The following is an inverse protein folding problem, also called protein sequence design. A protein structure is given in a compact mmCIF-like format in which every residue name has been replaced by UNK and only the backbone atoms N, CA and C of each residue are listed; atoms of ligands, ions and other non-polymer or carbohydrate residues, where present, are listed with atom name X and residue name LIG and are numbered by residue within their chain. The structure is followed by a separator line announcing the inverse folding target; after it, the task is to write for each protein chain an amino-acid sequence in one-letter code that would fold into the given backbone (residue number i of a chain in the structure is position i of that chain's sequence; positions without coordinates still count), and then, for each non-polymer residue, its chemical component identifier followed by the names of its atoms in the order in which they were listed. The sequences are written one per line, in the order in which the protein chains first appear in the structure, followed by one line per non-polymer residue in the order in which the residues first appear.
data_IF_633562819265
#
_entry.id   IF_633562819265
#
_cell.length_a   1.000
_cell.length_b   1.000
_cell.length_c   1.000
_cell.angle_alpha   90.00
_cell.angle_beta   90.00
_cell.angle_gamma   90.00
#
_symmetry.space_group_name_H-M   'P 1'
#
loop_
_entity.id
_entity.type
_entity.pdbx_description
1 polymer ?
#
# COMPACT_ATOMS: atom_id res chain seq x y z
N UNK A 1 -10.80 4.73 -13.66
CA UNK A 1 -11.90 3.21 -14.63
C UNK A 1 -13.34 4.27 -14.39
N UNK A 2 -13.76 4.05 -15.63
CA UNK A 2 -15.25 4.26 -15.91
C UNK A 2 -16.25 3.15 -16.29
N UNK A 3 -17.06 2.70 -15.80
CA UNK A 3 -18.33 1.63 -16.00
C UNK A 3 -19.47 2.08 -16.30
N UNK A 4 -20.18 1.94 -17.56
CA UNK A 4 -21.83 1.97 -18.38
C UNK A 4 -22.71 0.52 -17.43
N UNK A 5 -23.23 1.20 -16.76
CA UNK A 5 -23.78 0.26 -16.19
C UNK A 5 -25.82 0.29 -17.15
N UNK A 6 -26.21 -0.82 -17.70
CA UNK A 6 -27.25 -0.66 -18.10
C UNK A 6 -28.32 -0.76 -16.93
N UNK A 7 -29.28 0.86 -17.37
CA UNK A 7 -30.48 0.87 -16.27
C UNK A 7 -31.70 -0.13 -16.05
N UNK A 8 -32.05 -0.95 -17.13
CA UNK A 8 -33.22 -1.72 -16.49
C UNK A 8 -32.11 -3.08 -16.68
N UNK A 9 -31.09 -3.59 -16.75
CA UNK A 9 -30.50 -4.93 -16.82
C UNK A 9 -29.79 -5.00 -15.23
N UNK A 10 -28.91 -4.10 -14.87
CA UNK A 10 -28.02 -3.95 -14.22
C UNK A 10 -26.45 -4.84 -14.66
N UNK A 11 -26.59 -4.90 -15.75
CA UNK A 11 -25.62 -5.28 -15.80
C UNK A 11 -24.24 -4.30 -16.56
N UNK A 12 -23.21 -4.57 -16.35
CA UNK A 12 -22.14 -3.51 -16.49
C UNK A 12 -21.89 -3.92 -18.70
N UNK A 13 -22.10 -3.02 -19.41
CA UNK A 13 -22.07 -2.87 -20.64
C UNK A 13 -21.03 -2.92 -20.95
N UNK A 14 -20.06 -1.40 -20.75
CA UNK A 14 -19.27 -0.64 -21.56
C UNK A 14 -18.22 -0.79 -20.22
N UNK A 15 -16.95 -1.21 -20.21
CA UNK A 15 -16.28 -0.39 -19.16
C UNK A 15 -14.66 -0.22 -19.56
N UNK A 16 -14.35 1.04 -18.59
CA UNK A 16 -12.86 1.38 -19.37
C UNK A 16 -11.96 1.47 -18.10
N UNK A 17 -10.75 1.22 -18.24
CA UNK A 17 -9.58 1.11 -17.26
C UNK A 17 -8.70 1.93 -18.10
N UNK A 18 -7.95 3.53 -16.89
CA UNK A 18 -7.02 3.95 -17.46
C UNK A 18 -5.48 3.59 -17.20
N UNK A 19 -5.59 2.82 -18.52
CA UNK A 19 -3.91 2.11 -18.91
C UNK A 19 -3.29 3.66 -19.03
N UNK A 20 -2.04 3.41 -18.64
CA UNK A 20 -1.06 4.41 -19.36
C UNK A 20 -0.92 4.12 -20.87
N UNK A 21 -1.05 5.60 -21.40
CA UNK A 21 -0.97 5.63 -22.61
C UNK A 21 0.15 4.56 -23.11
N UNK A 22 -0.10 4.10 -24.50
CA UNK A 22 1.25 2.99 -24.73
C UNK A 22 2.26 4.51 -25.49
N UNK A 23 3.59 4.71 -25.48
CA UNK A 23 4.90 4.97 -25.99
C UNK A 23 4.69 4.96 -27.23
N UNK A 24 4.48 4.14 -28.22
CA UNK A 24 4.15 4.05 -29.14
C UNK A 24 3.46 4.88 -29.83
N UNK A 25 2.17 4.51 -29.02
CA UNK A 25 1.25 5.42 -29.90
C UNK A 25 1.20 6.93 -29.29
N UNK A 26 1.61 7.53 -27.97
CA UNK A 26 1.60 8.33 -27.37
C UNK A 26 2.62 9.51 -28.48
N UNK A 27 3.92 8.46 -29.21
CA UNK A 27 4.85 9.38 -29.97
C UNK A 27 4.18 9.42 -31.34
N UNK A 28 3.35 8.66 -31.77
CA UNK A 28 2.79 9.31 -33.01
C UNK A 28 1.32 10.34 -32.95
N UNK A 29 0.74 10.61 -31.84
CA UNK A 29 0.09 11.27 -31.70
C UNK A 29 0.22 12.76 -32.05
N UNK A 30 -0.81 13.16 -33.08
CA UNK A 30 -0.28 14.45 -33.61
C UNK A 30 0.72 14.95 -34.50
N UNK A 31 1.45 13.67 -34.89
CA UNK A 31 2.42 13.11 -36.16
C UNK A 31 1.12 12.45 -37.33
N UNK A 32 2.20 13.65 -39.27
CA UNK A 32 1.00 12.51 -40.11
C UNK A 32 2.24 11.13 -40.50
N UNK A 33 2.55 10.64 -39.67
CA UNK A 33 3.25 9.09 -40.12
C UNK A 33 1.98 7.81 -39.46
N UNK A 34 2.66 7.16 -40.23
CA UNK A 34 1.53 5.75 -40.20
C UNK A 34 2.33 5.39 -38.71
N UNK A 35 1.38 4.89 -37.78
CA UNK A 35 1.68 4.57 -36.22
C UNK A 35 1.94 2.79 -37.10
N UNK A 36 3.67 1.94 -36.87
CA UNK A 36 3.87 1.41 -36.93
C UNK A 36 2.77 -0.14 -35.99
N UNK A 37 3.01 -1.05 -37.28
CA UNK A 37 1.55 -2.30 -36.33
C UNK A 37 2.36 -2.41 -34.71
N UNK A 38 2.12 -2.38 -33.81
CA UNK A 38 2.20 -2.69 -32.32
C UNK A 38 0.93 -2.98 -31.74
N UNK A 39 1.22 -3.97 -30.63
CA UNK A 39 0.29 -4.42 -29.50
C UNK A 39 0.59 -3.21 -28.57
N UNK A 40 -0.43 -2.23 -28.69
CA UNK A 40 -0.25 -0.98 -27.67
C UNK A 40 -0.63 -1.50 -25.98
N UNK A 41 -0.16 -2.87 -25.80
CA UNK A 41 -0.91 -3.53 -24.77
C UNK A 41 0.76 -3.88 -23.94
N UNK A 42 1.56 -3.94 -24.45
CA UNK A 42 3.00 -4.43 -24.45
C UNK A 42 3.90 -3.36 -23.18
N UNK A 43 3.69 -3.63 -22.24
CA UNK A 43 4.14 -2.53 -21.23
C UNK A 43 4.95 -3.26 -20.54
N UNK A 44 6.45 -3.43 -20.50
CA UNK A 44 7.29 -4.46 -19.77
C UNK A 44 7.52 -5.33 -20.69
N UNK A 45 8.62 -5.59 -21.04
CA UNK A 45 9.76 -6.54 -21.15
C UNK A 45 11.13 -5.62 -20.87
N UNK A 46 11.69 -5.84 -19.60
CA UNK A 46 11.99 -5.43 -18.55
C UNK A 46 12.36 -6.20 -17.41
N UNK A 47 13.10 -7.07 -16.87
CA UNK A 47 13.26 -7.49 -15.66
C UNK A 47 13.17 -7.36 -14.55
N UNK A 48 12.08 -8.07 -14.39
CA UNK A 48 11.58 -8.26 -13.20
C UNK A 48 12.47 -9.31 -12.61
N UNK A 49 13.71 -9.16 -12.68
CA UNK A 49 14.76 -9.98 -11.66
C UNK A 49 15.69 -9.44 -11.30
N UNK A 50 15.32 -8.63 -10.44
CA UNK A 50 16.00 -7.81 -9.60
C UNK A 50 15.92 -8.23 -7.90
N UNK A 51 15.99 -8.61 -7.21
CA UNK A 51 15.62 -8.94 -6.02
C UNK A 51 15.32 -7.70 -5.18
N UNK A 52 13.93 -6.74 -5.19
CA UNK A 52 13.13 -6.21 -4.37
C UNK A 52 11.68 -6.12 -4.82
N UNK A 53 10.86 -6.67 -3.21
CA UNK A 53 9.44 -6.61 -2.89
C UNK A 53 8.78 -5.21 -3.16
N UNK A 54 7.37 -5.39 -3.59
CA UNK A 54 6.86 -4.49 -3.16
C UNK A 54 7.30 -2.87 -4.24
N UNK A 55 6.54 -2.42 -5.71
CA UNK A 55 5.07 -2.00 -5.79
C UNK A 55 5.39 -2.21 -7.18
N UNK A 56 4.71 -3.41 -7.51
CA UNK A 56 4.07 -3.27 -8.90
C UNK A 56 2.82 -3.05 -8.95
N UNK A 57 3.23 -1.87 -10.15
CA UNK A 57 1.81 -1.03 -10.63
C UNK A 57 1.40 -2.08 -11.30
N UNK A 58 0.28 -2.36 -10.96
CA UNK A 58 -1.23 -3.14 -11.50
C UNK A 58 -2.02 -2.79 -12.00
N UNK A 59 -1.81 -1.07 -11.65
CA UNK A 59 -3.31 -0.21 -12.19
C UNK A 59 -2.99 0.51 -13.31
N UNK A 60 -2.19 -0.20 -14.50
CA UNK A 60 -1.94 0.40 -15.62
C UNK A 60 -1.51 -1.15 -16.58
N UNK A 61 -1.68 -2.53 -16.29
CA UNK A 61 -0.98 -3.47 -16.77
C UNK A 61 -2.26 -4.24 -17.81
N UNK A 62 -2.24 -5.11 -19.01
CA UNK A 62 -2.82 -6.05 -19.34
C UNK A 62 -3.43 -6.79 -18.42
N UNK A 63 -3.25 -6.73 -17.39
CA UNK A 63 -3.19 -8.51 -16.13
C UNK A 63 -4.69 -7.35 -15.51
N UNK A 64 -4.70 -5.94 -15.45
CA UNK A 64 -5.77 -5.37 -15.12
C UNK A 64 -6.90 -5.24 -15.79
N UNK A 65 -6.67 -4.94 -17.34
CA UNK A 65 -7.99 -5.31 -17.99
C UNK A 65 -8.18 -6.50 -17.53
N UNK A 66 -7.75 -7.65 -17.87
CA UNK A 66 -8.11 -8.85 -17.68
C UNK A 66 -8.59 -9.08 -16.54
N UNK A 67 -8.48 -8.50 -15.12
CA UNK A 67 -9.04 -8.84 -13.86
C UNK A 67 -10.51 -8.04 -14.36
N UNK A 68 -10.37 -6.55 -14.51
CA UNK A 68 -11.86 -6.13 -14.48
C UNK A 68 -12.48 -6.82 -15.58
N UNK A 69 -12.22 -7.22 -16.97
CA UNK A 69 -13.41 -7.91 -17.49
C UNK A 69 -13.56 -9.20 -16.96
N UNK A 70 -12.88 -9.54 -16.38
CA UNK A 70 -13.02 -10.76 -15.56
C UNK A 70 -14.42 -10.78 -14.11
N UNK A 71 -14.21 -9.56 -13.42
CA UNK A 71 -15.18 -8.92 -12.18
C UNK A 71 -16.27 -8.47 -13.07
N UNK A 72 -16.32 -7.79 -14.28
CA UNK A 72 -17.33 -7.71 -14.88
C UNK A 72 -18.00 -8.64 -15.77
N UNK A 73 -17.70 -9.68 -16.20
CA UNK A 73 -17.96 -10.88 -16.39
C UNK A 73 -18.89 -11.65 -14.92
N UNK A 74 -17.79 -11.90 -14.13
CA UNK A 74 -18.92 -12.39 -12.74
C UNK A 74 -20.17 -11.66 -12.41
N UNK A 75 -20.17 -10.26 -12.34
CA UNK A 75 -21.55 -9.72 -12.32
C UNK A 75 -22.28 -9.93 -13.16
N UNK A 76 -22.31 -10.17 -14.17
CA UNK A 76 -23.27 -9.87 -15.29
C UNK A 76 -23.79 -11.47 -15.47
N UNK A 77 -22.83 -12.12 -15.48
CA UNK A 77 -23.14 -14.02 -15.83
C UNK A 77 -23.09 -14.95 -14.52
N UNK A 78 -22.33 -14.25 -13.19
CA UNK A 78 -22.06 -15.33 -12.29
C UNK A 78 -20.76 -16.06 -11.90
N UNK A 79 -20.87 -16.69 -11.07
CA UNK A 79 -19.41 -17.55 -11.08
C UNK A 79 -18.99 -18.60 -11.93
N UNK A 80 -20.00 -19.06 -12.83
CA UNK A 80 -20.11 -19.61 -13.84
C UNK A 80 -19.41 -18.99 -15.04
N UNK A 81 -19.18 -17.78 -15.36
CA UNK A 81 -18.72 -17.39 -16.18
C UNK A 81 -17.67 -17.83 -17.16
N UNK A 82 -16.56 -18.18 -16.12
CA UNK A 82 -15.39 -19.12 -16.87
C UNK A 82 -15.74 -20.22 -17.74
N UNK A 83 -17.28 -21.22 -17.19
CA UNK A 83 -17.16 -21.92 -17.62
C UNK A 83 -17.33 -21.54 -19.68
N UNK A 84 -18.63 -20.27 -18.99
CA UNK A 84 -18.73 -20.07 -20.84
C UNK A 84 -17.42 -19.62 -21.26
N UNK A 85 -16.64 -18.96 -21.12
CA UNK A 85 -15.52 -18.66 -21.61
C UNK A 85 -14.67 -19.38 -22.48
N UNK A 86 -14.09 -20.39 -21.58
CA UNK A 86 -13.63 -22.08 -21.66
C UNK A 86 -14.22 -22.69 -23.33
N UNK A 87 -15.67 -22.78 -23.21
CA UNK A 87 -16.81 -23.05 -24.07
C UNK A 87 -16.26 -22.48 -25.48
N UNK A 88 -16.60 -20.79 -25.40
CA UNK A 88 -16.23 -20.14 -26.59
C UNK A 88 -14.92 -20.11 -27.14
N UNK A 89 -14.22 -20.18 -26.64
CA UNK A 89 -12.40 -20.02 -26.47
C UNK A 89 -11.88 -21.82 -27.12
N UNK A 90 -12.99 -22.64 -27.46
CA UNK A 90 -13.30 -24.15 -27.59
C UNK A 90 -11.76 -24.79 -26.88
N UNK A 91 -12.06 -23.99 -24.92
CA UNK A 91 -11.24 -25.01 -24.54
C UNK A 91 -12.26 -26.12 -23.49
N UNK A 92 -11.84 -27.09 -23.37
CA UNK A 92 -12.62 -27.81 -22.20
C UNK A 92 -12.85 -27.06 -20.64
N UNK A 93 -14.02 -26.63 -20.20
CA UNK A 93 -14.58 -25.88 -18.93
C UNK A 93 -13.99 -26.77 -17.89
N UNK A 94 -13.48 -28.35 -17.94
CA UNK A 94 -13.36 -28.99 -16.79
C UNK A 94 -14.83 -29.21 -15.71
N UNK A 95 -14.99 -30.49 -15.56
CA UNK A 95 -15.82 -30.40 -14.28
C UNK A 95 -16.05 -29.79 -13.13
N UNK A 96 -14.83 -29.90 -12.56
CA UNK A 96 -14.77 -29.50 -10.73
C UNK A 96 -14.56 -27.70 -11.02
N UNK A 97 -14.68 -27.01 -12.72
CA UNK A 97 -14.36 -26.02 -12.65
C UNK A 97 -16.32 -25.78 -12.64
N UNK A 98 -17.14 -26.44 -13.29
CA UNK A 98 -18.56 -25.82 -13.41
C UNK A 98 -18.96 -26.28 -12.18
N UNK A 99 -18.68 -27.11 -11.57
CA UNK A 99 -18.85 -27.49 -9.68
C UNK A 99 -18.78 -26.59 -9.47
N UNK A 100 -17.43 -25.95 -9.21
CA UNK A 100 -17.27 -25.10 -7.91
C UNK A 100 -18.17 -23.26 -8.55
N UNK A 101 -18.16 -23.12 -9.69
CA UNK A 101 -19.16 -21.84 -10.11
C UNK A 101 -20.80 -22.23 -10.03
N UNK A 102 -21.24 -23.23 -9.85
CA UNK A 102 -22.93 -23.74 -9.16
C UNK A 102 -22.44 -23.64 -7.53
N UNK A 103 -21.50 -24.13 -7.06
CA UNK A 103 -21.99 -24.09 -5.33
C UNK A 103 -21.42 -22.45 -5.06
N UNK A 104 -20.30 -21.77 -5.36
CA UNK A 104 -20.39 -20.09 -5.59
C UNK A 104 -21.51 -19.47 -5.80
N UNK A 105 -22.13 -19.76 -6.50
CA UNK A 105 -23.58 -19.33 -7.21
C UNK A 105 -24.52 -19.53 -6.22
N UNK A 106 -24.25 -20.64 -6.10
CA UNK A 106 -25.09 -20.87 -4.54
C UNK A 106 -25.06 -19.97 -3.54
N UNK A 107 -24.19 -20.17 -2.91
CA UNK A 107 -23.56 -18.97 -2.08
C UNK A 107 -23.98 -17.86 -2.12
N UNK A 108 -23.82 -16.87 -3.19
CA UNK A 108 -24.20 -15.87 -3.79
C UNK A 108 -25.74 -15.25 -3.39
N UNK A 109 -26.83 -16.42 -3.80
CA UNK A 109 -27.63 -16.09 -3.58
C UNK A 109 -28.47 -15.97 -2.74
N UNK A 110 -28.01 -16.90 -1.24
CA UNK A 110 -28.00 -17.00 0.12
C UNK A 110 -27.57 -15.69 0.48
N UNK A 111 -26.56 -15.13 0.32
CA UNK A 111 -25.92 -14.39 1.19
C UNK A 111 -26.87 -12.99 0.38
N UNK A 112 -27.08 -12.68 -0.38
CA UNK A 112 -28.01 -12.14 -1.30
C UNK A 112 -29.27 -11.47 -0.54
N UNK A 113 -30.02 -12.94 -0.39
CA UNK A 113 -31.62 -12.65 0.09
C UNK A 113 -31.14 -12.56 1.79
N UNK A 114 -30.23 -13.01 2.46
CA UNK A 114 -29.34 -12.34 3.85
C UNK A 114 -29.02 -11.07 4.13
N UNK A 115 -28.72 -10.69 2.85
CA UNK A 115 -28.47 -9.13 3.15
C UNK A 115 -29.59 -8.12 2.54
N UNK A 116 -30.73 -8.71 1.97
CA UNK A 116 -31.54 -8.15 1.38
C UNK A 116 -32.67 -7.74 2.97
N UNK A 117 -32.52 -8.59 3.47
CA UNK A 117 -33.40 -8.77 5.13
C UNK A 117 -33.14 -7.62 5.60
N UNK A 118 -34.08 -6.78 6.48
CA UNK A 118 -34.11 -5.71 7.66
C UNK A 118 -33.39 -5.98 8.95
N UNK A 119 -33.40 -7.54 8.80
CA UNK A 119 -32.81 -7.70 10.38
C UNK A 119 -31.73 -7.44 10.02
N UNK A 120 -30.92 -8.25 8.55
CA UNK A 120 -29.13 -7.76 8.06
C UNK A 120 -29.11 -6.05 8.09
N UNK A 121 -29.98 -5.66 7.29
CA UNK A 121 -29.59 -3.85 7.34
C UNK A 121 -29.48 -3.75 8.64
N UNK A 122 -30.71 -3.42 10.00
CA UNK A 122 -30.57 -3.30 11.04
C UNK A 122 -29.25 -3.68 11.86
N UNK A 123 -29.15 -4.46 11.77
CA UNK A 123 -27.78 -5.14 12.63
C UNK A 123 -26.24 -4.96 11.83
N UNK A 124 -26.47 -4.50 10.69
CA UNK A 124 -25.17 -3.46 9.97
C UNK A 124 -25.07 -2.41 10.26
N UNK A 125 -26.29 -1.53 10.49
CA UNK A 125 -26.45 0.05 10.90
C UNK A 125 -25.98 0.37 12.39
N UNK A 126 -26.66 -1.08 13.13
CA UNK A 126 -26.02 -1.01 14.91
C UNK A 126 -24.35 -1.57 14.96
N UNK A 127 -23.98 -2.43 14.38
CA UNK A 127 -23.09 -2.32 14.30
C UNK A 127 -21.82 -1.18 13.87
N UNK A 128 -22.53 -0.27 12.85
CA UNK A 128 -21.66 0.91 12.21
C UNK A 128 -21.76 1.97 13.16
N UNK A 129 -22.90 2.27 13.99
CA UNK A 129 -23.60 2.99 15.17
C UNK A 129 -21.99 2.53 16.07
N UNK A 130 -21.91 1.31 16.51
CA UNK A 130 -20.93 0.58 17.66
C UNK A 130 -19.58 1.50 17.27
N UNK A 131 -19.04 0.69 15.90
CA UNK A 131 -17.44 0.77 15.46
C UNK A 131 -17.43 2.55 15.77
N UNK A 132 -18.43 3.34 15.34
CA UNK A 132 -18.36 4.97 15.46
C UNK A 132 -17.89 5.56 16.78
N UNK A 133 -19.16 4.48 17.67
CA UNK A 133 -18.79 5.00 19.67
C UNK A 133 -17.55 4.62 19.67
N UNK A 134 -17.00 3.54 19.74
CA UNK A 134 -15.51 2.89 19.65
C UNK A 134 -14.31 3.33 19.02
N UNK A 135 -14.49 3.65 18.13
CA UNK A 135 -13.21 5.11 17.54
C UNK A 135 -13.35 6.23 18.03
N UNK A 136 -14.42 7.23 18.55
CA UNK A 136 -14.48 8.20 19.26
C UNK A 136 -13.97 7.91 20.63
N UNK A 137 -14.44 6.86 21.34
CA UNK A 137 -13.56 6.71 22.76
C UNK A 137 -12.20 6.46 22.14
N UNK A 138 -11.98 5.59 21.03
CA UNK A 138 -10.67 5.54 21.46
C UNK A 138 -9.76 7.08 20.73
N UNK A 139 -10.21 7.70 19.93
CA UNK A 139 -10.03 8.87 19.92
C UNK A 139 -9.41 9.95 21.25
N UNK A 140 -11.27 9.79 22.17
CA UNK A 140 -10.91 9.94 23.01
C UNK A 140 -9.79 9.99 23.98
N UNK A 141 -9.59 8.48 24.30
CA UNK A 141 -8.22 7.67 25.20
C UNK A 141 -6.93 8.22 24.76
N UNK A 142 -6.92 8.30 22.71
CA UNK A 142 -5.37 8.81 22.84
C UNK A 142 -5.43 10.35 22.73
N UNK A 143 -6.27 10.78 23.38
CA UNK A 143 -5.91 12.09 23.37
C UNK A 143 -5.89 13.32 22.15
N UNK A 144 -6.00 14.44 21.92
CA UNK A 144 -5.38 15.47 21.15
C UNK A 144 -3.98 15.29 20.85
N UNK A 145 -3.66 14.32 20.42
CA UNK A 145 -2.55 13.88 20.08
C UNK A 145 -1.93 14.70 19.13
N UNK A 146 -2.20 15.83 18.61
CA UNK A 146 -1.23 16.31 17.68
C UNK A 146 -2.13 17.99 17.76
N UNK A 147 -2.78 18.23 18.70
CA UNK A 147 -2.89 19.53 18.73
C UNK A 147 -1.77 20.84 19.06
N UNK A 148 -1.47 22.06 18.10
CA UNK A 148 -0.39 22.67 18.43
C UNK A 148 0.20 23.18 19.79
N UNK A 149 -0.70 23.34 20.52
CA UNK A 149 -0.50 23.98 21.89
C UNK A 149 -0.85 23.11 23.16
N UNK A 150 -0.56 21.70 23.13
CA UNK A 150 -0.53 20.37 24.53
C UNK A 150 1.29 21.25 24.97
N UNK A 151 1.19 22.11 25.52
CA UNK A 151 2.15 22.39 26.58
C UNK A 151 1.64 21.59 27.75
N UNK A 152 3.28 21.15 28.42
CA UNK A 152 3.30 19.96 29.68
C UNK A 152 2.71 20.48 30.42
N UNK A 153 1.97 19.99 30.49
CA UNK A 153 1.12 19.64 32.00
C UNK A 153 1.15 18.67 32.84
N UNK A 154 2.43 19.17 34.10
CA UNK A 154 2.97 18.69 35.02
C UNK A 154 2.45 17.86 35.79
N UNK A 155 1.55 16.77 35.52
CA UNK A 155 1.05 15.82 36.43
C UNK A 155 2.26 14.99 36.77
N UNK A 156 2.99 15.31 37.98
CA UNK A 156 3.83 14.47 39.14
C UNK A 156 2.94 13.62 39.29
N UNK A 157 3.10 12.37 38.87
CA UNK A 157 2.61 11.26 39.36
C UNK A 157 3.66 9.80 38.81
N UNK A 158 4.62 10.03 38.74
CA UNK A 158 5.37 8.87 38.87
C UNK A 158 5.71 8.29 40.08
N UNK A 159 4.62 7.38 40.37
CA UNK A 159 4.82 6.34 41.55
C UNK A 159 5.79 5.56 40.76
N UNK A 160 6.73 5.29 41.92
CA UNK A 160 7.82 4.44 41.27
C UNK A 160 8.00 3.21 40.44
N UNK A 161 9.15 3.31 40.16
CA UNK A 161 9.36 2.59 39.12
C UNK A 161 9.67 1.12 39.57
N UNK A 162 8.88 -0.33 39.16
CA UNK A 162 9.03 -1.04 40.14
C UNK A 162 10.29 -1.96 39.64
N UNK A 163 11.01 -2.33 40.80
CA UNK A 163 12.37 -2.65 40.23
C UNK A 163 12.57 -4.23 39.81
N UNK A 164 13.72 -4.18 38.90
CA UNK A 164 13.54 -5.90 37.98
C UNK A 164 14.04 -6.85 38.63
N UNK A 165 12.42 -7.25 38.15
CA UNK A 165 12.17 -8.96 38.41
C UNK A 165 13.58 -9.86 38.57
N UNK A 166 14.29 -10.52 39.50
CA UNK A 166 15.48 -11.25 39.06
C UNK A 166 14.81 -12.86 38.69
N UNK A 167 15.31 -13.12 37.26
CA UNK A 167 14.66 -14.61 37.02
C UNK A 167 15.88 -15.28 37.56
N UNK A 168 16.08 -16.48 38.24
CA UNK A 168 16.76 -17.39 38.54
C UNK A 168 16.56 -18.92 37.39
N UNK A 169 17.13 -18.85 36.41
CA UNK A 169 16.94 -20.44 35.71
C UNK A 169 17.40 -19.83 34.08
N UNK A 170 17.99 -20.81 33.55
CA UNK A 170 18.29 -21.36 32.44
C UNK A 170 17.33 -19.84 31.28
N UNK A 171 18.20 -19.11 30.43
CA UNK A 171 17.48 -18.34 29.45
C UNK A 171 16.00 -18.94 28.69
N UNK A 172 15.39 -18.06 28.97
CA UNK A 172 13.66 -17.34 28.41
C UNK A 172 14.31 -16.78 27.65
N UNK A 173 14.89 -16.68 26.11
CA UNK A 173 14.76 -15.88 25.31
C UNK A 173 13.57 -14.78 24.65
N UNK A 174 13.10 -13.47 25.64
CA UNK A 174 12.12 -13.43 25.19
C UNK A 174 12.13 -12.41 24.08
N UNK A 175 11.93 -12.32 22.65
CA UNK A 175 11.84 -11.99 21.74
C UNK A 175 11.16 -10.71 21.71
N UNK A 176 10.78 -9.75 21.85
CA UNK A 176 10.20 -8.89 22.13
C UNK A 176 10.33 -8.34 20.17
N UNK A 177 9.24 -8.07 19.46
CA UNK A 177 9.31 -7.15 18.10
C UNK A 177 9.22 -5.75 19.20
N UNK A 178 9.98 -4.93 18.87
CA UNK A 178 9.76 -3.67 19.20
C UNK A 178 9.70 -2.58 17.66
N UNK A 179 8.46 -2.25 17.11
CA UNK A 179 8.33 -1.65 15.90
C UNK A 179 8.77 -0.18 16.28
N UNK A 180 10.19 0.06 15.76
CA UNK A 180 10.37 1.36 16.55
C UNK A 180 10.47 2.58 15.70
N UNK A 181 9.82 1.62 14.17
CA UNK A 181 9.98 2.34 13.21
C UNK A 181 9.54 4.26 13.28
N UNK A 182 8.45 4.06 14.38
CA UNK A 182 7.77 5.67 14.33
C UNK A 182 8.95 6.40 14.91
N UNK A 183 9.55 5.97 16.30
CA UNK A 183 10.16 7.09 16.68
C UNK A 183 11.86 7.26 15.68
N UNK A 184 11.68 6.02 15.29
CA UNK A 184 12.97 6.46 14.13
C UNK A 184 13.04 7.64 12.97
N UNK A 185 11.47 7.15 12.18
CA UNK A 185 11.31 8.32 11.61
C UNK A 185 11.14 10.21 12.06
N UNK A 186 10.93 10.24 13.38
CA UNK A 186 10.52 11.31 14.20
C UNK A 186 12.15 11.98 14.25
N UNK A 187 13.05 10.99 14.03
CA UNK A 187 14.88 11.81 14.12
C UNK A 187 15.11 12.75 12.93
N UNK A 188 14.33 12.40 11.80
CA UNK A 188 14.02 13.31 10.67
C UNK A 188 13.22 14.24 10.60
N UNK A 189 12.59 14.51 11.34
CA UNK A 189 11.25 15.88 11.10
C UNK A 189 12.13 17.20 10.71
N UNK A 190 13.10 17.41 11.62
CA UNK A 190 13.84 18.29 10.72
C UNK A 190 14.23 18.87 9.24
N UNK A 191 14.50 17.99 8.84
CA UNK A 191 14.80 17.48 7.32
C UNK A 191 13.35 17.58 5.91
N UNK A 192 12.12 16.84 7.03
CA UNK A 192 11.13 16.91 6.34
C UNK A 192 10.58 18.38 6.52
N UNK A 193 10.61 19.01 7.56
CA UNK A 193 9.84 20.41 7.58
C UNK A 193 11.20 21.22 6.60
N UNK A 194 12.49 21.30 6.39
CA UNK A 194 13.09 21.92 5.19
C UNK A 194 13.20 21.33 4.07
N UNK A 195 12.30 20.50 3.57
CA UNK A 195 11.78 19.91 2.37
C UNK A 195 12.81 19.23 2.00
N UNK A 196 13.99 18.79 2.56
CA UNK A 196 14.89 17.79 2.00
C UNK A 196 14.99 16.14 1.52
N UNK A 197 14.09 15.93 2.30
CA UNK A 197 14.01 14.59 2.11
C UNK A 197 12.49 14.49 2.41
N UNK A 198 11.67 13.96 1.71
CA UNK A 198 10.19 13.36 1.59
C UNK A 198 9.50 12.51 3.04
N UNK A 199 8.67 12.64 3.19
CA UNK A 199 7.77 11.65 4.41
C UNK A 199 7.91 10.30 4.53
N UNK A 200 8.28 9.65 2.60
CA UNK A 200 7.87 8.42 2.48
C UNK A 200 9.51 7.81 2.71
N UNK A 201 11.00 8.54 2.08
CA UNK A 201 12.34 8.74 2.18
C UNK A 201 12.80 8.42 3.85
N UNK A 202 11.88 9.65 5.05
CA UNK A 202 12.25 9.18 6.36
C UNK A 202 11.75 7.47 6.78
N UNK A 203 10.66 7.50 6.76
CA UNK A 203 10.15 6.00 6.72
C UNK A 203 10.60 5.32 5.84
N UNK A 204 11.66 4.81 4.94
CA UNK A 204 12.49 3.55 4.42
C UNK A 204 13.77 3.80 4.78
N UNK A 205 14.27 5.02 5.68
CA UNK A 205 15.49 5.21 6.50
C UNK A 205 15.00 4.63 7.37
N UNK A 206 13.96 4.57 8.60
CA UNK A 206 13.70 4.28 9.59
C UNK A 206 13.62 2.72 9.84
N UNK A 207 12.63 2.23 8.56
CA UNK A 207 12.46 0.98 8.43
C UNK A 207 14.18 0.10 8.28
N UNK A 208 15.01 0.84 7.20
CA UNK A 208 16.64 0.37 7.61
C UNK A 208 17.16 0.42 8.89
N UNK A 209 16.36 1.03 10.14
CA UNK A 209 17.08 1.13 11.06
C UNK A 209 18.03 2.32 11.18
N UNK A 210 18.06 3.06 10.73
CA UNK A 210 18.43 4.31 10.41
C UNK A 210 18.11 5.65 11.38
N UNK A 211 18.80 6.07 12.02
CA UNK A 211 18.41 7.33 12.40
C UNK A 211 19.14 8.58 11.94
N UNK A 212 18.66 9.96 12.27
CA UNK A 212 19.59 11.28 11.77
C UNK A 212 21.35 11.17 12.60
N UNK A 213 20.93 10.43 13.55
CA UNK A 213 22.36 10.79 14.74
C UNK A 213 22.84 9.40 14.16
N UNK A 214 22.50 8.79 13.58
CA UNK A 214 23.81 7.75 12.68
C UNK A 214 24.22 8.15 11.50
N UNK A 215 23.57 8.80 11.03
CA UNK A 215 24.00 9.21 9.69
C UNK A 215 24.92 10.35 9.26
N UNK A 216 24.77 11.33 10.74
CA UNK A 216 25.44 12.62 11.21
C UNK A 216 26.78 11.83 11.64
N UNK A 217 27.33 10.65 12.60
CA UNK A 217 28.29 9.97 12.94
C UNK A 217 28.74 9.35 11.60
N UNK A 218 28.65 9.10 10.43
CA UNK A 218 29.20 8.80 9.30
C UNK A 218 29.34 9.75 8.76
N UNK A 219 28.73 10.94 8.98
CA UNK A 219 29.48 11.72 7.90
C UNK A 219 30.09 12.85 9.20
N UNK A 220 30.64 12.65 10.01
CA UNK A 220 31.95 13.23 10.94
C UNK A 220 32.59 11.85 11.05
N UNK A 221 32.54 10.88 10.19
CA UNK A 221 33.52 9.95 10.53
C UNK A 221 34.54 10.05 8.61
N UNK A 222 33.73 10.41 8.01
CA UNK A 222 34.13 10.22 6.79
C UNK A 222 33.45 11.05 5.56
N UNK A 223 32.79 12.36 6.11
CA UNK A 223 32.16 13.17 5.28
C UNK A 223 30.69 12.64 4.58
N UNK A 224 31.15 13.30 3.10
CA UNK A 224 30.43 12.46 2.15
C UNK A 224 30.51 11.27 1.96
N UNK A 225 31.59 10.51 1.87
CA UNK A 225 32.08 9.20 1.62
C UNK A 225 31.31 8.17 3.05
N UNK A 226 31.02 8.60 3.82
CA UNK A 226 30.82 8.07 4.86
C UNK A 226 29.71 7.70 4.89
N UNK A 227 28.61 8.90 4.47
CA UNK A 227 26.80 9.19 3.88
C UNK A 227 26.52 7.97 2.85
N UNK A 228 27.75 7.70 1.64
CA UNK A 228 27.47 7.05 0.39
C UNK A 228 27.60 5.93 0.67
N UNK A 229 28.47 5.08 1.72
CA UNK A 229 28.56 3.75 2.55
C UNK A 229 27.22 3.20 2.78
N UNK A 230 26.73 3.85 3.61
CA UNK A 230 25.47 3.52 4.56
C UNK A 230 24.55 3.49 3.52
N UNK A 231 24.40 4.83 2.80
CA UNK A 231 23.05 4.79 1.92
C UNK A 231 23.23 4.24 0.72
N UNK A 232 23.90 4.09 0.42
CA UNK A 232 23.95 3.14 -1.10
C UNK A 232 23.92 1.54 -0.56
N UNK A 233 24.52 1.05 0.27
CA UNK A 233 24.24 -0.39 1.00
C UNK A 233 22.48 -0.80 0.94
N UNK A 234 21.96 0.32 2.14
CA UNK A 234 20.32 0.51 1.85
C UNK A 234 19.87 0.66 0.43
N UNK A 235 20.08 1.18 -0.78
CA UNK A 235 19.85 1.62 -1.63
C UNK A 235 19.07 2.26 -2.06
N UNK A 236 19.71 3.93 -1.36
CA UNK A 236 19.06 4.86 -1.82
C UNK A 236 19.94 5.57 -2.94
N UNK A 237 19.33 6.44 -3.36
CA UNK A 237 19.93 6.96 -4.60
C UNK A 237 20.89 8.34 -4.48
N UNK A 238 22.15 8.58 -5.05
CA UNK A 238 22.86 9.30 -4.74
C UNK A 238 22.26 11.04 -4.99
N UNK A 239 21.09 11.20 -4.95
CA UNK A 239 20.46 12.62 -4.80
C UNK A 239 19.92 12.78 -2.99
N UNK A 240 19.82 11.25 -2.69
CA UNK A 240 19.57 11.37 -1.04
C UNK A 240 21.33 12.20 -0.25
N UNK A 241 21.97 11.21 -0.68
CA UNK A 241 23.06 11.42 -0.03
C UNK A 241 24.01 12.95 -0.02
N UNK A 242 23.08 13.77 -1.51
CA UNK A 242 23.76 15.21 -1.55
C UNK A 242 22.71 16.21 -0.96
N UNK A 243 21.54 15.32 -0.64
CA UNK A 243 20.53 16.37 0.09
C UNK A 243 21.16 16.75 1.78
N UNK A 244 21.40 14.98 2.06
CA UNK A 244 21.75 15.01 3.64
C UNK A 244 23.39 15.36 3.88
N UNK A 245 24.26 15.68 2.94
CA UNK A 245 25.25 16.16 2.80
C UNK A 245 24.89 17.96 2.67
N UNK A 246 24.01 18.30 2.11
CA UNK A 246 23.92 19.42 2.10
C UNK A 246 23.15 19.87 3.30
N UNK A 247 22.56 19.40 4.07
CA UNK A 247 21.64 19.58 5.42
C UNK A 247 22.76 19.57 6.86
N UNK A 248 23.96 18.48 6.45
CA UNK A 248 24.71 18.87 7.83
C UNK A 248 25.68 19.72 7.25
N UNK A 249 26.47 20.18 6.20
CA UNK A 249 27.69 21.48 5.84
C UNK A 249 26.57 22.67 6.46
N UNK A 250 25.19 22.99 6.03
CA UNK A 250 24.88 24.14 6.70
C UNK A 250 24.23 24.17 8.29
N UNK A 251 24.40 22.99 8.79
CA UNK A 251 24.73 23.14 10.46
C UNK A 251 25.47 23.10 11.09
N UNK A 252 26.68 23.16 10.58
CA UNK A 252 28.34 23.56 11.07
C UNK A 252 28.41 24.90 11.00
N UNK A 253 27.86 25.73 10.15
CA UNK A 253 27.71 26.96 10.21
C UNK A 253 26.58 27.48 11.45
#
# INVERSE_FOLDING_TARGET
HASLIGVNTGKVVKFDVRTRNCSICQYHIGKNEPKPPHECNVNWTGLAATERHIYVFYGGTKSLKARVSSAVMQKNEGYGWLSKVNKKSLLSPGHLTILHGIRKDRRRKQIRKTQSTTNFKRKRLTIKSKKLKDNQRESVKEGDTYGGEIEVQEHIDTETIPSKMKFEGEESVVVFDLETTALLTDSYIPLIRASRITKLTARQLAHSGLCLKHLQLAFNRDSENGLKSILLEHGFNAKTVTSFTKYFTCTEE
#
